data_IF_477362755392
#
_entry.id   IF_477362755392
#
_cell.length_a   1.000
_cell.length_b   1.000
_cell.length_c   1.000
_cell.angle_alpha   90.00
_cell.angle_beta   90.00
_cell.angle_gamma   90.00
#
_symmetry.space_group_name_H-M   'P 1'
#
loop_
_entity.id
_entity.type
_entity.pdbx_description
1 polymer ?
#
# COMPACT_ATOMS: atom_id res chain seq x y z
N UNK A 1 -18.98 11.46 -7.24
CA UNK A 1 -20.13 11.10 -6.21
C UNK A 1 -19.88 9.45 -6.68
N UNK A 2 -19.05 9.50 -5.31
CA UNK A 2 -18.93 8.29 -5.08
C UNK A 2 -20.18 7.12 -4.73
N UNK A 3 -20.73 6.29 -5.66
CA UNK A 3 -21.69 5.30 -5.20
C UNK A 3 -22.16 4.60 -3.79
N UNK A 4 -23.13 5.02 -3.44
CA UNK A 4 -23.21 4.71 -1.24
C UNK A 4 -23.31 3.03 -1.43
N UNK A 5 -22.30 2.50 -0.38
CA UNK A 5 -21.94 1.58 -0.71
C UNK A 5 -22.79 1.01 0.51
N UNK A 6 -22.87 -0.61 0.68
CA UNK A 6 -24.00 -1.60 1.17
C UNK A 6 -24.26 -0.91 2.38
N UNK A 7 -23.49 -0.38 3.33
CA UNK A 7 -23.85 0.05 4.57
C UNK A 7 -25.22 0.82 4.38
N UNK A 8 -25.35 1.58 3.14
CA UNK A 8 -26.62 2.88 3.00
C UNK A 8 -27.62 1.85 2.84
N UNK A 9 -27.85 0.67 2.63
CA UNK A 9 -28.72 -0.15 2.06
C UNK A 9 -28.76 -1.09 3.06
N UNK A 10 -28.20 -1.02 3.94
CA UNK A 10 -28.86 -1.81 5.62
C UNK A 10 -29.34 -0.67 6.46
N UNK A 11 -29.25 0.64 6.64
CA UNK A 11 -30.11 1.52 7.36
C UNK A 11 -28.85 1.77 8.68
N UNK A 12 -27.72 1.25 8.49
CA UNK A 12 -26.72 1.44 9.74
C UNK A 12 -26.45 2.87 9.72
N UNK A 13 -26.11 4.05 10.35
CA UNK A 13 -26.17 5.47 10.20
C UNK A 13 -24.36 5.55 11.30
N UNK A 14 -23.87 4.22 11.02
CA UNK A 14 -22.11 4.17 11.38
C UNK A 14 -21.70 3.38 10.35
N UNK A 15 -20.30 4.35 9.61
CA UNK A 15 -19.68 3.71 8.37
C UNK A 15 -18.82 2.17 9.03
N UNK A 16 -19.41 1.77 8.49
CA UNK A 16 -18.86 0.19 8.84
C UNK A 16 -18.02 -0.25 7.85
N UNK A 17 -16.46 -0.33 8.06
CA UNK A 17 -15.51 -0.29 7.23
C UNK A 17 -15.54 -2.05 6.29
N UNK A 18 -15.37 -2.17 5.15
CA UNK A 18 -14.90 -3.19 4.22
C UNK A 18 -14.45 -4.59 5.22
N UNK A 19 -13.36 -4.19 6.26
CA UNK A 19 -12.80 -5.52 6.75
C UNK A 19 -14.16 -5.34 7.48
N UNK A 20 -14.69 -5.55 8.39
CA UNK A 20 -16.12 -5.52 9.30
C UNK A 20 -16.87 -7.09 8.34
N UNK A 21 -17.23 -7.20 7.29
CA UNK A 21 -17.81 -8.27 6.57
C UNK A 21 -16.79 -9.05 5.60
N UNK A 22 -15.38 -8.72 5.86
CA UNK A 22 -14.38 -9.53 5.26
C UNK A 22 -14.12 -10.27 6.87
N UNK A 23 -14.14 -10.25 7.45
CA UNK A 23 -13.53 -10.79 8.87
C UNK A 23 -14.84 -11.72 9.16
N UNK A 24 -16.26 -11.36 8.76
CA UNK A 24 -17.46 -11.99 9.18
C UNK A 24 -17.36 -12.96 7.92
N UNK A 25 -17.00 -12.83 6.76
CA UNK A 25 -17.39 -14.14 5.54
C UNK A 25 -15.98 -15.13 6.22
N UNK A 26 -14.78 -14.75 6.60
CA UNK A 26 -13.32 -15.30 6.59
C UNK A 26 -14.33 -16.51 7.61
N UNK A 27 -14.59 -16.04 8.73
CA UNK A 27 -15.05 -16.79 9.82
C UNK A 27 -16.17 -17.81 9.32
N UNK A 28 -16.95 -17.37 8.89
CA UNK A 28 -17.86 -17.94 7.91
C UNK A 28 -17.56 -19.28 7.27
N UNK A 29 -16.48 -19.12 6.43
CA UNK A 29 -15.91 -19.89 5.93
C UNK A 29 -15.26 -21.32 7.07
N UNK A 30 -14.58 -20.88 8.05
CA UNK A 30 -14.36 -22.15 8.88
C UNK A 30 -15.44 -23.18 9.73
N UNK A 31 -16.28 -22.47 9.53
CA UNK A 31 -17.51 -22.79 9.89
C UNK A 31 -18.83 -23.76 9.11
N UNK A 32 -18.42 -23.23 7.74
CA UNK A 32 -19.29 -24.25 6.46
C UNK A 32 -18.68 -25.41 6.40
N UNK A 33 -19.26 -26.37 6.26
CA UNK A 33 -19.13 -27.20 5.65
C UNK A 33 -18.79 -27.67 4.10
N UNK A 34 -17.83 -27.96 3.42
CA UNK A 34 -17.25 -28.30 2.63
C UNK A 34 -18.51 -28.83 1.06
N UNK A 35 -19.49 -29.81 1.85
CA UNK A 35 -20.58 -30.32 1.46
C UNK A 35 -21.56 -29.89 1.62
N UNK A 36 -22.64 -29.23 1.18
CA UNK A 36 -23.88 -28.59 1.99
C UNK A 36 -25.00 -29.79 2.18
N UNK A 37 -24.80 -30.85 1.06
CA UNK A 37 -25.72 -32.18 1.31
C UNK A 37 -25.29 -33.08 2.19
N UNK A 38 -23.67 -33.24 2.77
CA UNK A 38 -23.16 -33.56 3.95
C UNK A 38 -23.10 -32.56 5.05
N UNK A 39 -23.50 -32.64 5.66
CA UNK A 39 -23.22 -31.98 7.40
C UNK A 39 -22.22 -32.56 7.96
N UNK A 40 -21.80 -34.13 7.80
CA UNK A 40 -20.37 -34.29 8.38
C UNK A 40 -19.04 -34.41 7.98
N UNK A 41 -19.51 -33.29 6.74
CA UNK A 41 -17.95 -32.86 5.83
C UNK A 41 -17.11 -31.98 6.82
N UNK A 42 -15.84 -31.71 6.35
CA UNK A 42 -14.72 -31.05 7.02
C UNK A 42 -15.28 -29.58 6.48
N UNK A 43 -14.46 -28.33 7.24
CA UNK A 43 -14.76 -27.00 6.79
C UNK A 43 -14.30 -26.87 5.64
N UNK A 44 -15.04 -25.92 5.06
CA UNK A 44 -14.27 -25.25 3.32
C UNK A 44 -12.71 -24.54 3.60
N UNK A 45 -12.45 -23.93 5.26
CA UNK A 45 -11.43 -23.09 4.98
C UNK A 45 -10.48 -23.92 6.12
N UNK A 46 -9.50 -24.38 6.49
CA UNK A 46 -8.30 -25.22 7.36
C UNK A 46 -7.92 -24.42 7.65
N UNK A 47 -7.45 -24.48 8.96
CA UNK A 47 -6.52 -23.39 9.44
C UNK A 47 -4.47 -23.49 8.99
N UNK A 48 -4.54 -25.13 9.14
CA UNK A 48 -3.16 -25.30 8.20
C UNK A 48 -2.74 -24.59 7.27
N UNK A 49 -4.06 -24.33 6.29
CA UNK A 49 -3.96 -24.04 4.56
C UNK A 49 -3.63 -22.29 4.79
N UNK A 50 -4.41 -21.75 5.67
CA UNK A 50 -4.90 -20.42 5.97
C UNK A 50 -2.98 -20.13 6.75
N UNK A 51 -2.73 -20.79 7.66
CA UNK A 51 -1.25 -20.42 8.43
C UNK A 51 -0.03 -20.48 7.13
N UNK A 52 0.08 -21.58 6.38
CA UNK A 52 0.60 -21.79 5.45
C UNK A 52 0.61 -20.26 3.88
N UNK A 53 -0.48 -20.02 3.80
CA UNK A 53 -0.95 -18.95 2.82
C UNK A 53 -0.82 -17.17 3.34
N UNK A 54 -0.85 -17.45 4.41
CA UNK A 54 -0.63 -16.04 5.58
C UNK A 54 0.97 -15.85 5.25
N UNK A 55 1.47 -14.31 4.98
CA UNK A 55 2.86 -13.71 4.69
C UNK A 55 2.95 -13.03 6.21
N UNK A 56 3.47 -14.04 7.27
CA UNK A 56 4.10 -13.63 8.27
C UNK A 56 4.81 -12.32 8.56
N UNK A 57 5.72 -12.72 8.09
CA UNK A 57 7.19 -11.69 7.44
C UNK A 57 6.18 -10.37 7.00
N UNK A 58 5.56 -10.28 6.69
CA UNK A 58 5.00 -9.25 6.00
C UNK A 58 4.03 -8.28 6.96
N UNK A 59 3.32 -9.00 7.72
CA UNK A 59 2.74 -8.93 8.77
C UNK A 59 3.23 -8.16 10.11
N UNK A 60 4.57 -8.89 10.41
CA UNK A 60 5.36 -8.15 11.13
C UNK A 60 5.81 -7.07 11.23
N UNK A 61 6.32 -6.77 10.01
CA UNK A 61 6.82 -5.31 9.55
C UNK A 61 6.10 -4.39 9.74
N UNK A 62 4.83 -4.68 9.20
CA UNK A 62 4.08 -3.45 8.91
C UNK A 62 3.63 -3.24 10.44
N UNK A 63 3.27 -4.17 11.42
CA UNK A 63 3.36 -3.67 12.73
C UNK A 63 4.39 -3.10 13.51
N UNK A 64 5.72 -3.55 13.25
CA UNK A 64 6.69 -3.12 13.57
C UNK A 64 7.26 -1.69 13.38
N UNK A 65 6.65 -1.34 11.89
CA UNK A 65 6.23 -0.01 11.07
C UNK A 65 5.49 1.22 12.06
N UNK A 66 4.43 0.45 12.31
CA UNK A 66 3.44 1.57 12.63
C UNK A 66 4.33 1.41 14.29
N UNK A 67 4.50 0.63 15.00
CA UNK A 67 4.72 0.92 16.49
C UNK A 67 6.29 1.88 16.79
N UNK A 68 6.89 1.68 15.63
CA UNK A 68 8.34 2.08 15.67
C UNK A 68 7.56 3.82 14.94
N UNK A 69 6.93 3.72 14.10
CA UNK A 69 6.39 5.57 14.20
C UNK A 69 5.81 6.34 15.48
N UNK A 70 4.98 5.80 15.87
CA UNK A 70 4.39 5.65 17.19
C UNK A 70 5.44 6.05 18.25
N UNK A 71 6.70 4.88 18.34
CA UNK A 71 7.81 5.36 19.32
C UNK A 71 8.71 6.55 18.65
N UNK A 72 8.89 6.92 17.19
CA UNK A 72 9.35 8.19 16.65
C UNK A 72 8.81 9.11 17.01
N UNK A 73 7.44 9.10 17.04
CA UNK A 73 6.56 10.23 17.54
C UNK A 73 6.69 10.54 19.05
N UNK A 74 6.70 9.51 19.79
CA UNK A 74 6.80 10.30 21.42
C UNK A 74 8.14 9.94 21.70
N UNK A 75 9.39 10.00 21.03
CA UNK A 75 10.32 10.75 21.49
C UNK A 75 10.71 11.59 20.42
N UNK A 76 9.95 12.35 20.25
CA UNK A 76 10.24 13.89 19.78
C UNK A 76 11.20 13.67 18.50
N UNK A 77 11.93 12.35 18.12
CA UNK A 77 12.35 12.09 17.10
C UNK A 77 11.77 12.91 15.42
N UNK A 78 10.60 12.68 15.49
CA UNK A 78 9.47 12.83 14.30
C UNK A 78 9.99 14.35 13.95
N UNK A 79 9.43 15.17 15.12
CA UNK A 79 9.70 16.60 14.82
C UNK A 79 11.26 17.05 14.34
N UNK A 80 12.33 16.29 15.02
CA UNK A 80 13.96 16.70 14.11
C UNK A 80 14.13 16.02 13.04
N UNK A 81 13.44 15.32 12.75
CA UNK A 81 13.10 14.26 11.09
C UNK A 81 12.68 15.40 10.47
N UNK A 82 11.45 15.74 10.46
CA UNK A 82 10.32 17.04 10.32
C UNK A 82 11.08 18.49 9.56
N UNK A 83 12.12 18.81 10.40
CA UNK A 83 12.82 20.18 10.54
C UNK A 83 13.79 19.94 9.64
N UNK A 84 14.65 18.59 9.53
CA UNK A 84 15.97 18.64 8.32
C UNK A 84 14.76 18.38 6.99
N UNK A 85 13.77 18.03 6.89
CA UNK A 85 12.97 17.35 5.61
C UNK A 85 12.17 18.82 5.03
N UNK A 86 12.16 19.96 6.02
CA UNK A 86 11.53 20.62 5.95
C UNK A 86 12.79 22.24 4.68
N UNK A 87 14.01 21.45 4.74
CA UNK A 87 14.92 21.79 3.73
C UNK A 87 15.05 21.32 2.55
N UNK A 88 14.24 20.35 2.37
CA UNK A 88 14.10 19.62 1.20
C UNK A 88 12.56 20.00 0.38
N UNK A 89 12.25 20.51 1.23
CA UNK A 89 10.92 20.97 0.22
C UNK A 89 11.24 22.91 -0.46
N UNK A 90 12.42 22.80 -0.58
CA UNK A 90 12.66 23.75 -1.59
C UNK A 90 13.05 22.35 -3.31
N UNK A 91 12.82 21.88 -3.18
CA UNK A 91 12.60 20.99 -4.35
C UNK A 91 11.15 21.06 -4.63
N UNK A 92 11.16 21.26 -6.11
CA UNK A 92 9.47 21.17 -6.92
C UNK A 92 9.37 19.68 -6.91
N UNK A 93 7.96 19.88 -6.45
CA UNK A 93 7.12 18.33 -5.81
C UNK A 93 7.01 17.29 -6.87
N UNK A 94 7.24 17.56 -8.07
CA UNK A 94 7.55 16.78 -9.55
C UNK A 94 8.74 15.77 -9.21
N UNK A 95 9.50 16.51 -8.62
CA UNK A 95 10.63 15.70 -8.68
C UNK A 95 10.90 14.92 -7.05
N UNK A 96 10.43 15.26 -6.69
CA UNK A 96 10.16 14.28 -5.25
C UNK A 96 9.50 12.51 -5.97
N UNK A 97 8.36 13.12 -6.39
CA UNK A 97 7.54 12.17 -7.12
C UNK A 97 8.48 11.16 -8.16
N UNK A 98 9.33 12.04 -8.59
CA UNK A 98 10.12 11.13 -10.12
C UNK A 98 11.24 10.50 -8.77
N UNK A 99 12.02 10.66 -8.05
CA UNK A 99 13.11 10.25 -7.08
C UNK A 99 12.26 8.76 -6.49
N UNK A 100 10.70 8.78 -5.74
CA UNK A 100 10.48 8.04 -5.24
C UNK A 100 10.02 6.34 -6.20
N UNK A 101 9.35 7.45 -7.07
CA UNK A 101 8.84 6.24 -8.57
C UNK A 101 10.54 5.45 -8.84
N UNK A 102 11.58 6.28 -9.13
CA UNK A 102 13.04 5.36 -9.28
C UNK A 102 13.07 4.19 -8.56
N UNK A 103 13.15 4.84 -7.08
CA UNK A 103 13.65 3.65 -5.47
C UNK A 103 12.40 2.73 -5.90
N UNK A 104 11.48 3.09 -6.29
CA UNK A 104 9.94 1.95 -6.67
C UNK A 104 10.39 1.02 -7.44
N UNK A 105 10.87 1.42 -8.28
CA UNK A 105 11.02 0.45 -9.93
C UNK A 105 12.35 -0.20 -9.71
N UNK A 106 13.11 0.59 -8.95
CA UNK A 106 14.36 -0.35 -8.77
C UNK A 106 14.47 -1.45 -7.49
N UNK A 107 13.41 -0.88 -6.68
CA UNK A 107 13.74 -2.18 -5.42
C UNK A 107 12.19 -3.05 -5.78
N UNK A 108 11.10 -3.04 -6.62
CA UNK A 108 10.57 -3.62 -6.94
C UNK A 108 11.07 -4.79 -8.48
N UNK A 109 11.92 -4.48 -8.69
CA UNK A 109 13.07 -5.84 -9.61
C UNK A 109 13.47 -6.81 -8.71
N UNK A 110 13.51 -6.86 -7.36
CA UNK A 110 14.16 -7.56 -6.86
C UNK A 110 13.03 -8.27 -5.44
N UNK A 111 11.87 -7.31 -5.20
CA UNK A 111 11.19 -7.41 -4.27
C UNK A 111 9.58 -7.79 -5.39
N UNK A 112 8.40 -8.40 -4.75
CA UNK A 112 7.35 -8.79 -5.58
C UNK A 112 6.51 -7.27 -5.42
N UNK A 113 5.90 -7.13 -5.90
CA UNK A 113 4.89 -5.84 -6.36
C UNK A 113 4.52 -5.47 -4.65
N UNK A 114 3.81 -6.50 -4.28
CA UNK A 114 2.98 -6.34 -2.85
C UNK A 114 4.00 -5.94 -1.54
N UNK A 115 5.12 -6.65 -1.91
CA UNK A 115 6.25 -6.67 -0.69
C UNK A 115 6.14 -5.46 -0.63
N UNK A 116 7.46 -5.09 -2.26
CA UNK A 116 7.93 -3.40 -2.58
C UNK A 116 6.70 -2.24 -1.48
N UNK A 117 5.16 -2.58 -2.48
CA UNK A 117 4.18 -1.52 -1.36
C UNK A 117 4.13 -1.40 -0.25
N UNK A 118 4.55 -2.61 0.53
CA UNK A 118 3.99 -2.81 1.79
C UNK A 118 5.32 -2.30 2.90
N UNK A 119 6.55 -2.21 2.25
CA UNK A 119 7.92 -1.48 3.20
C UNK A 119 8.01 -0.08 3.02
N UNK A 120 7.25 0.36 1.41
CA UNK A 120 7.37 1.93 1.19
C UNK A 120 6.32 2.62 1.92
N UNK A 121 5.58 1.98 1.68
CA UNK A 121 3.89 2.77 2.24
C UNK A 121 4.08 3.58 3.19
N UNK A 122 4.55 3.40 4.68
CA UNK A 122 4.60 3.50 5.55
C UNK A 122 5.82 4.94 5.46
N UNK A 123 6.72 4.62 5.06
CA UNK A 123 8.34 5.43 4.84
C UNK A 123 7.65 6.63 4.14
N UNK A 124 7.02 6.36 3.26
CA UNK A 124 6.71 7.74 2.00
C UNK A 124 5.71 8.23 2.56
N UNK A 125 4.51 7.85 3.45
CA UNK A 125 3.79 8.06 4.16
C UNK A 125 4.38 9.53 5.38
N UNK A 126 5.22 8.90 6.22
CA UNK A 126 5.97 9.61 6.97
C UNK A 126 6.48 10.89 6.54
N UNK A 127 6.95 10.52 4.98
CA UNK A 127 7.57 11.90 4.71
C UNK A 127 6.85 12.73 4.09
N UNK A 128 5.82 12.11 3.09
CA UNK A 128 4.61 13.00 3.10
C UNK A 128 4.05 14.22 3.67
N UNK A 129 4.15 13.71 5.12
CA UNK A 129 3.11 14.00 6.46
C UNK A 129 4.70 15.06 7.00
N UNK A 130 5.35 14.81 7.11
CA UNK A 130 6.55 15.39 7.24
C UNK A 130 6.90 17.37 6.36
N UNK A 131 6.81 16.36 5.21
CA UNK A 131 6.77 17.70 4.10
C UNK A 131 5.22 18.67 4.02
N UNK A 132 4.59 18.27 4.48
CA UNK A 132 3.12 19.03 4.28
C UNK A 132 2.71 19.04 2.69
N UNK A 133 2.93 17.56 2.76
CA UNK A 133 2.26 17.69 0.90
C UNK A 133 1.59 16.39 1.53
N UNK A 134 0.33 16.27 -0.01
CA UNK A 134 -0.38 15.59 0.14
C UNK A 134 0.02 14.13 -0.10
N UNK A 135 -0.44 13.51 0.69
CA UNK A 135 0.13 12.28 0.86
C UNK A 135 -0.15 10.95 -0.35
N UNK A 136 -1.39 11.58 -1.12
CA UNK A 136 -2.08 10.80 -2.09
C UNK A 136 -1.14 10.93 -3.48
N UNK A 137 -0.48 12.48 -3.92
CA UNK A 137 0.36 12.89 -4.69
C UNK A 137 1.79 11.63 -4.84
N UNK A 138 2.10 11.18 -3.62
CA UNK A 138 3.33 10.67 -3.60
C UNK A 138 2.83 8.81 -3.63
N UNK A 139 1.71 8.40 -3.25
CA UNK A 139 1.56 6.99 -2.37
C UNK A 139 0.70 6.39 -4.23
N UNK A 140 0.03 7.17 -4.71
CA UNK A 140 -0.62 6.93 -6.16
C UNK A 140 0.05 6.59 -7.02
N UNK A 141 1.04 7.49 -7.41
CA UNK A 141 2.28 6.78 -8.03
C UNK A 141 3.22 5.72 -8.18
N UNK A 142 3.87 5.73 -6.62
CA UNK A 142 4.45 4.17 -6.03
C UNK A 142 3.54 3.57 -6.65
N UNK A 143 2.18 3.24 -6.03
CA UNK A 143 1.86 2.11 -5.88
C UNK A 143 1.26 1.28 -7.32
N UNK A 144 1.31 2.73 -8.45
CA UNK A 144 1.08 1.71 -9.92
C UNK A 144 2.64 1.34 -9.89
N UNK A 145 3.73 2.34 -9.71
CA UNK A 145 5.26 2.05 -10.05
C UNK A 145 5.98 1.03 -9.69
N UNK A 146 5.06 0.39 -8.17
CA UNK A 146 5.12 -0.77 -7.80
C UNK A 146 5.23 -1.92 -8.79
N UNK A 147 4.23 -1.64 -9.44
CA UNK A 147 3.83 -2.85 -10.97
C UNK A 147 4.45 -2.81 -12.20
N UNK A 148 5.67 -1.93 -12.27
CA UNK A 148 6.50 -1.39 -13.44
C UNK A 148 7.65 -2.29 -13.04
N UNK A 149 8.25 -4.10 -13.38
CA UNK A 149 8.84 -4.71 -13.03
C UNK A 149 8.84 -5.43 -14.56
N UNK A 150 10.52 -4.69 -14.76
CA UNK A 150 10.39 -5.36 -16.47
C UNK A 150 11.48 -6.24 -16.47
N UNK A 151 12.35 -5.36 -16.04
CA UNK A 151 13.63 -5.98 -15.98
C UNK A 151 14.34 -7.06 -15.74
N UNK A 152 13.80 -7.39 -15.11
CA UNK A 152 14.35 -9.34 -14.08
C UNK A 152 13.34 -10.07 -14.32
N UNK A 153 13.35 -11.29 -14.12
CA UNK A 153 12.37 -12.73 -14.25
C UNK A 153 12.49 -13.17 -13.12
N UNK A 154 12.87 -12.34 -11.61
CA UNK A 154 12.51 -13.03 -10.78
C UNK A 154 11.68 -12.01 -9.58
N UNK A 155 10.63 -11.36 -9.60
CA UNK A 155 10.11 -10.44 -8.80
C UNK A 155 8.44 -10.89 -9.32
N UNK A 156 8.31 -11.23 -10.92
CA UNK A 156 6.33 -11.00 -11.40
C UNK A 156 6.53 -12.48 -12.17
N UNK A 157 5.53 -13.17 -11.69
CA UNK A 157 5.12 -14.47 -12.19
C UNK A 157 5.42 -14.75 -13.89
N UNK A 158 4.28 -13.98 -14.44
CA UNK A 158 4.59 -13.66 -15.69
C UNK A 158 5.36 -13.00 -16.91
N UNK A 159 6.64 -12.67 -16.47
CA UNK A 159 7.82 -12.54 -16.86
C UNK A 159 8.35 -14.13 -16.91
N UNK A 160 8.56 -14.76 -15.02
CA UNK A 160 9.25 -15.69 -14.95
C UNK A 160 9.04 -17.08 -16.08
N UNK A 161 7.76 -16.82 -16.43
CA UNK A 161 7.04 -18.11 -17.46
C UNK A 161 7.24 -17.74 -18.66
N UNK A 162 7.60 -16.62 -19.35
CA UNK A 162 8.06 -16.27 -20.45
C UNK A 162 9.39 -16.43 -20.39
N UNK A 163 10.68 -16.20 -19.34
CA UNK A 163 11.78 -16.53 -19.33
C UNK A 163 12.29 -18.15 -18.88
N UNK A 164 11.27 -18.75 -18.85
CA UNK A 164 11.58 -20.45 -18.53
C UNK A 164 11.16 -20.86 -20.51
N UNK A 165 10.10 -20.17 -21.07
CA UNK A 165 9.55 -20.70 -22.06
C UNK A 165 10.20 -20.09 -23.41
N UNK A 166 11.05 -19.15 -23.21
CA UNK A 166 11.79 -19.00 -24.38
C UNK A 166 13.28 -18.67 -23.73
N UNK A 167 14.28 -19.23 -24.21
CA UNK A 167 15.70 -19.81 -23.96
C UNK A 167 16.61 -18.41 -23.79
N UNK A 168 16.04 -17.50 -23.24
CA UNK A 168 16.26 -16.08 -23.03
C UNK A 168 17.84 -15.70 -22.14
N UNK A 169 18.63 -15.05 -22.58
CA UNK A 169 19.57 -14.83 -21.55
C UNK A 169 18.65 -13.50 -20.66
N UNK A 170 19.63 -13.24 -19.52
CA UNK A 170 18.58 -12.09 -18.69
C UNK A 170 19.04 -10.78 -19.16
N UNK A 171 20.09 -10.88 -20.16
CA UNK A 171 20.59 -9.50 -20.50
C UNK A 171 19.43 -9.25 -21.78
N UNK A 172 18.53 -9.92 -22.25
CA UNK A 172 17.92 -9.74 -23.68
C UNK A 172 16.40 -9.18 -22.95
N UNK A 173 16.12 -9.61 -21.18
CA UNK A 173 15.38 -9.27 -20.80
C UNK A 173 15.51 -7.34 -20.22
N UNK A 174 16.49 -7.33 -19.34
CA UNK A 174 17.17 -6.25 -19.09
C UNK A 174 16.99 -4.78 -19.98
N UNK A 175 17.48 -5.15 -20.91
CA UNK A 175 17.87 -4.11 -22.38
C UNK A 175 16.35 -3.25 -22.38
N UNK A 176 15.15 -3.86 -22.70
CA UNK A 176 13.66 -3.45 -23.27
C UNK A 176 12.92 -3.34 -21.60
N UNK A 177 13.25 -4.17 -21.11
CA UNK A 177 12.42 -3.54 -19.67
C UNK A 177 13.53 -1.99 -19.41
N UNK A 178 14.27 -1.61 -19.81
CA UNK A 178 15.07 -0.46 -19.10
C UNK A 178 14.26 0.74 -19.88
N UNK A 179 13.96 0.30 -21.62
CA UNK A 179 13.24 1.43 -22.15
C UNK A 179 11.69 1.46 -21.56
N UNK A 180 11.29 0.13 -21.00
CA UNK A 180 9.66 0.04 -20.62
C UNK A 180 9.53 0.81 -19.68
N UNK A 181 10.44 0.67 -18.35
CA UNK A 181 11.08 1.82 -17.40
C UNK A 181 10.33 3.42 -17.66
N UNK A 182 11.28 3.29 -18.26
CA UNK A 182 11.55 4.96 -18.65
C UNK A 182 10.28 5.67 -19.51
N UNK A 183 10.01 4.84 -20.19
CA UNK A 183 8.52 5.36 -20.86
C UNK A 183 7.22 5.39 -19.91
N UNK A 184 7.43 4.03 -18.71
CA UNK A 184 6.36 3.97 -17.52
C UNK A 184 6.22 5.13 -17.05
N UNK A 185 7.92 5.28 -16.43
CA UNK A 185 7.83 6.61 -15.34
C UNK A 185 7.47 7.86 -15.96
N UNK A 186 7.95 8.56 -17.46
CA UNK A 186 7.62 9.59 -17.77
C UNK A 186 5.40 9.68 -17.86
N UNK A 187 5.46 8.28 -17.92
CA UNK A 187 3.58 8.32 -18.70
C UNK A 187 3.31 8.72 -17.23
N UNK A 188 3.51 7.94 -16.17
CA UNK A 188 2.86 8.35 -14.81
C UNK A 188 3.13 9.67 -14.25
N UNK A 189 4.21 9.77 -14.31
CA UNK A 189 4.53 11.28 -13.95
C UNK A 189 3.74 12.75 -14.74
N UNK A 190 3.58 12.70 -15.91
CA UNK A 190 2.25 13.00 -16.72
C UNK A 190 0.74 12.65 -16.10
N UNK A 191 0.39 11.70 -16.17
CA UNK A 191 -0.87 11.23 -15.21
C UNK A 191 -0.79 11.93 -13.75
N UNK A 192 0.23 11.84 -13.06
CA UNK A 192 0.07 12.35 -11.57
C UNK A 192 -0.28 13.51 -11.73
N UNK A 193 0.34 14.53 -12.71
CA UNK A 193 0.56 16.05 -12.47
C UNK A 193 -1.16 15.90 -13.33
N UNK A 194 -1.35 15.85 -14.37
CA UNK A 194 -2.85 15.91 -14.84
C UNK A 194 -3.62 15.44 -14.01
N UNK A 195 -4.48 14.41 -14.27
CA UNK A 195 -5.20 13.61 -14.17
C UNK A 195 -5.25 13.61 -12.16
N UNK A 196 -4.20 13.25 -11.41
CA UNK A 196 -4.05 13.50 -10.52
C UNK A 196 -4.75 14.73 -9.84
N UNK A 197 -4.17 15.93 -10.45
CA UNK A 197 -4.58 17.23 -10.10
C UNK A 197 -5.84 17.82 -10.28
N UNK A 198 -6.47 17.05 -11.50
CA UNK A 198 -7.89 17.15 -11.70
C UNK A 198 -8.82 16.51 -10.64
N UNK A 199 -8.37 15.26 -10.34
CA UNK A 199 -9.65 14.10 -10.04
C UNK A 199 -9.39 14.09 -8.27
N UNK A 200 -8.28 14.50 -7.13
CA UNK A 200 -7.82 14.21 -6.21
C UNK A 200 -7.69 15.80 -5.64
N UNK A 201 -7.36 16.82 -6.32
CA UNK A 201 -6.88 18.11 -6.17
C UNK A 201 -5.34 18.05 -5.19
N UNK A 202 -4.84 17.58 -5.56
CA UNK A 202 -3.45 17.19 -5.16
C UNK A 202 -2.23 18.22 -4.76
N UNK A 203 -2.24 19.06 -5.02
CA UNK A 203 -1.77 20.57 -4.75
C UNK A 203 -2.41 20.99 -3.65
N UNK A 204 -3.67 20.78 -2.88
CA UNK A 204 -3.75 21.18 -1.76
C UNK A 204 -3.80 20.07 -0.84
N UNK A 205 -3.05 20.20 0.45
CA UNK A 205 -2.97 19.36 1.66
C UNK A 205 -4.53 19.07 2.49
N UNK A 206 -4.61 18.07 2.37
CA UNK A 206 -6.12 17.58 2.57
C UNK A 206 -6.33 17.96 3.92
N UNK A 207 -7.47 18.32 4.59
CA UNK A 207 -7.66 18.47 6.12
C UNK A 207 -7.57 17.27 6.85
N UNK A 208 -7.75 15.93 6.52
CA UNK A 208 -8.20 14.83 6.68
C UNK A 208 -6.46 14.03 7.37
N UNK A 209 -5.27 14.79 6.58
CA UNK A 209 -3.65 14.35 6.82
C UNK A 209 -3.15 15.63 7.82
N UNK A 210 -4.19 16.37 8.35
CA UNK A 210 -3.67 17.13 9.34
C UNK A 210 -3.78 16.45 10.63
N UNK A 211 -4.59 15.36 10.91
CA UNK A 211 -4.64 14.55 12.08
C UNK A 211 -3.74 13.23 11.97
N UNK A 212 -2.90 13.25 10.91
CA UNK A 212 -1.75 11.76 11.09
C UNK A 212 -0.81 12.27 12.39
N UNK A 213 -0.72 13.37 12.72
CA UNK A 213 -0.46 13.08 14.46
C UNK A 213 -1.57 12.36 14.73
N UNK A 214 -2.05 11.54 14.76
CA UNK A 214 -2.91 10.24 15.48
C UNK A 214 -3.16 11.48 17.07
N UNK A 215 -4.04 12.26 17.28
CA UNK A 215 -4.39 12.14 18.66
C UNK A 215 -4.41 10.65 19.29
N UNK A 216 -3.35 10.20 20.21
CA UNK A 216 -3.58 8.78 20.90
C UNK A 216 -4.74 8.66 21.35
N UNK A 217 -5.27 10.26 21.67
CA UNK A 217 -6.58 10.53 22.50
C UNK A 217 -7.78 9.57 22.45
N UNK A 218 -7.67 9.67 20.88
CA UNK A 218 -9.18 8.39 20.42
C UNK A 218 -8.81 7.42 20.44
N UNK A 219 -7.80 6.79 20.69
CA UNK A 219 -7.41 5.52 21.14
C UNK A 219 -7.23 4.98 22.60
N UNK A 220 -7.01 6.33 23.17
CA UNK A 220 -7.50 6.14 25.10
C UNK A 220 -8.73 6.69 25.55
N UNK A 221 -9.85 6.96 24.51
CA UNK A 221 -11.21 7.53 25.34
C UNK A 221 -12.25 6.90 24.47
N UNK A 222 -13.33 6.10 25.02
CA UNK A 222 -14.56 5.90 24.21
C UNK A 222 -14.42 5.05 22.83
N UNK A 223 -14.38 4.15 22.81
CA UNK A 223 -14.84 2.84 22.92
C UNK A 223 -14.42 1.27 22.69
N UNK A 224 -14.33 1.05 24.16
CA UNK A 224 -13.98 -0.06 24.32
C UNK A 224 -15.26 -1.35 23.86
N UNK A 225 -14.90 -2.12 23.15
CA UNK A 225 -15.53 -3.57 23.04
C UNK A 225 -16.26 -3.95 24.90
N UNK A 226 -17.09 -4.45 24.80
CA UNK A 226 -18.22 -4.86 25.75
C UNK A 226 -18.71 -3.63 26.38
N UNK A 227 -19.71 -2.67 25.46
CA UNK A 227 -20.69 -3.31 25.95
C UNK A 227 -22.09 -2.28 25.10
#
# INVERSE_FOLDING_TARGET
>A
KIMNGWVALLGFKKKIGAVVPAIAISFLLFLLPSDIRNFKSGPILKWKKVQRNIQWEVLLIIGGGFALADAAQKSGLSTVVQNHMTSLRVLPSGLIVLIVCLITTTMTEFLTNITTNIILFPIISLMASAMRMNPLYVLLPLTVTSSFAFMLPVGTPPNAIVFASSNMKIMDMVKPGIWMNIVCLAVQILMINSLGAVIFDVHNFPSWANNTVLPITIMSSNETLFN
#
